data_IF_388068617567
#
_entry.id   IF_388068617567
#
_cell.length_a   1.000
_cell.length_b   1.000
_cell.length_c   1.000
_cell.angle_alpha   90.00
_cell.angle_beta   90.00
_cell.angle_gamma   90.00
#
_symmetry.space_group_name_H-M   'P 1'
#
loop_
_entity.id
_entity.type
_entity.pdbx_description
1 polymer ?
#
# COMPACT_ATOMS: atom_id res chain seq x y z
N UNK A 1 4.98 -17.54 11.36
CA UNK A 1 4.62 -17.37 10.06
C UNK A 1 4.53 -15.62 10.22
N UNK A 2 5.55 -14.91 9.41
CA UNK A 2 5.20 -13.40 9.87
C UNK A 2 3.72 -13.04 9.88
N UNK A 3 3.00 -13.24 8.51
CA UNK A 3 1.37 -12.93 8.59
C UNK A 3 1.09 -13.17 9.93
N UNK A 4 1.16 -14.21 10.53
CA UNK A 4 0.36 -15.05 11.27
C UNK A 4 0.94 -14.55 12.93
N UNK A 5 2.19 -14.12 12.81
CA UNK A 5 2.73 -13.34 14.23
C UNK A 5 2.15 -11.97 14.10
N UNK A 6 2.57 -11.11 12.53
CA UNK A 6 1.60 -9.79 13.13
C UNK A 6 0.17 -9.72 12.89
N UNK A 7 -0.90 -10.44 12.36
CA UNK A 7 -2.28 -10.26 12.54
C UNK A 7 -2.43 -11.14 13.87
N UNK A 8 -1.76 -12.09 14.80
CA UNK A 8 -2.22 -12.49 15.62
C UNK A 8 -2.87 -11.98 16.63
N UNK A 9 -2.27 -10.64 16.90
CA UNK A 9 -3.46 -9.46 17.82
C UNK A 9 -4.54 -9.08 17.22
N UNK A 10 -4.54 -8.85 16.12
CA UNK A 10 -5.78 -8.88 15.16
C UNK A 10 -7.07 -9.70 15.13
N UNK A 11 -6.45 -11.04 14.83
CA UNK A 11 -7.23 -12.36 14.50
C UNK A 11 -7.55 -13.43 15.80
N UNK A 12 -6.77 -13.16 17.03
CA UNK A 12 -6.40 -13.86 18.04
C UNK A 12 -7.68 -15.31 18.26
N UNK A 13 -9.11 -14.63 18.09
CA UNK A 13 -10.56 -15.59 17.98
C UNK A 13 -10.45 -15.84 16.40
N UNK A 14 -10.91 -16.94 16.39
CA UNK A 14 -11.30 -17.29 14.71
C UNK A 14 -11.84 -16.32 14.22
N UNK A 15 -11.50 -15.27 13.10
CA UNK A 15 -12.02 -14.35 12.16
C UNK A 15 -12.87 -15.24 10.88
N UNK A 16 -14.27 -15.43 11.24
CA UNK A 16 -14.79 -16.48 9.75
C UNK A 16 -14.87 -15.65 8.46
N UNK A 17 -14.52 -14.29 8.47
CA UNK A 17 -14.38 -13.78 7.15
C UNK A 17 -13.36 -14.39 6.17
N UNK A 18 -13.16 -12.85 5.04
CA UNK A 18 -11.70 -13.79 4.45
C UNK A 18 -11.46 -12.34 4.34
N UNK A 19 -10.24 -12.28 4.25
CA UNK A 19 -9.44 -10.90 4.05
C UNK A 19 -7.72 -11.05 3.81
N UNK A 20 -7.13 -9.70 2.78
CA UNK A 20 -5.40 -9.94 2.46
C UNK A 20 -5.42 -8.70 3.67
N UNK A 21 -4.04 -9.15 3.75
CA UNK A 21 -2.95 -8.46 4.07
C UNK A 21 -1.54 -8.46 2.91
N UNK A 22 -1.85 -7.07 2.66
CA UNK A 22 -0.41 -6.72 1.76
C UNK A 22 0.19 -5.51 1.80
N UNK A 23 1.25 -5.11 1.30
CA UNK A 23 2.08 -3.88 1.13
C UNK A 23 2.57 -3.67 1.46
N UNK A 24 3.56 -2.69 2.19
CA UNK A 24 4.46 -1.96 3.42
C UNK A 24 4.70 -2.66 4.47
N UNK A 25 3.30 -3.41 5.02
CA UNK A 25 3.89 -4.79 6.44
C UNK A 25 5.22 -5.02 5.95
N UNK A 26 4.97 -6.04 4.71
CA UNK A 26 6.13 -6.91 4.16
C UNK A 26 7.44 -6.51 3.95
N UNK A 27 7.66 -5.06 3.80
CA UNK A 27 8.86 -4.77 4.48
C UNK A 27 9.65 -4.62 5.20
N UNK A 28 9.23 -5.29 6.50
CA UNK A 28 9.56 -5.85 7.84
C UNK A 28 10.51 -7.12 7.49
N UNK A 29 9.98 -7.87 6.71
CA UNK A 29 10.71 -9.01 6.23
C UNK A 29 12.39 -8.25 5.80
N UNK A 30 12.27 -7.76 5.18
CA UNK A 30 13.93 -6.69 4.70
C UNK A 30 14.58 -6.08 5.24
N UNK A 31 14.00 -4.93 5.93
CA UNK A 31 14.70 -4.38 7.22
C UNK A 31 14.39 -4.91 8.77
N UNK A 32 13.92 -5.68 8.98
CA UNK A 32 14.10 -6.15 10.61
C UNK A 32 13.03 -5.62 11.85
N UNK A 33 11.96 -4.25 11.32
CA UNK A 33 11.35 -3.30 12.17
C UNK A 33 10.32 -3.85 11.86
N UNK A 34 9.22 -3.97 13.07
CA UNK A 34 8.03 -4.39 12.98
C UNK A 34 6.87 -3.24 11.63
N UNK A 35 6.11 -3.80 11.41
CA UNK A 35 5.13 -3.01 10.25
C UNK A 35 4.91 -1.86 11.67
N UNK A 36 4.53 -0.71 11.00
CA UNK A 36 3.97 0.54 11.80
C UNK A 36 2.28 0.24 11.44
N UNK A 37 1.63 0.09 10.27
CA UNK A 37 0.56 0.12 10.00
C UNK A 37 0.20 -1.31 9.37
N UNK A 38 -0.83 -1.96 9.50
CA UNK A 38 -1.37 -2.99 9.07
C UNK A 38 -2.68 -2.84 8.07
N UNK A 39 -2.30 -3.01 6.55
CA UNK A 39 -3.50 -2.57 5.89
C UNK A 39 -4.18 -3.95 5.52
N UNK A 40 -5.34 -4.03 5.93
CA UNK A 40 -6.48 -5.17 5.56
C UNK A 40 -7.87 -4.69 4.83
N UNK A 41 -7.03 -5.72 3.38
CA UNK A 41 -8.49 -5.58 2.44
C UNK A 41 -9.20 -6.61 2.78
N UNK A 42 -10.76 -6.23 2.88
CA UNK A 42 -11.76 -7.58 3.10
C UNK A 42 -11.87 -8.31 1.65
N UNK A 43 -12.03 -9.13 1.43
CA UNK A 43 -12.89 -9.65 0.22
C UNK A 43 -14.24 -9.44 0.15
N UNK A 44 -15.21 -9.20 0.85
CA UNK A 44 -16.57 -8.77 0.80
C UNK A 44 -16.76 -7.28 1.26
N UNK A 45 -17.73 -6.76 1.61
CA UNK A 45 -18.69 -5.84 2.00
C UNK A 45 -18.80 -6.53 3.65
N UNK A 46 -19.68 -7.99 3.53
CA UNK A 46 -19.82 -8.40 4.59
C UNK A 46 -18.44 -8.78 5.69
N UNK A 47 -17.54 -9.37 4.92
CA UNK A 47 -15.98 -9.26 5.40
C UNK A 47 -15.77 -8.30 5.96
N UNK A 48 -15.74 -7.10 5.28
CA UNK A 48 -15.76 -5.81 6.05
C UNK A 48 -16.28 -5.72 7.27
N UNK A 49 -17.86 -5.35 7.21
CA UNK A 49 -18.27 -5.46 7.81
C UNK A 49 -17.98 -6.02 9.69
N UNK A 50 -18.02 -7.64 9.28
CA UNK A 50 -17.14 -8.54 10.02
C UNK A 50 -15.94 -8.26 10.28
N UNK A 51 -15.32 -7.69 9.95
CA UNK A 51 -14.03 -7.22 10.97
C UNK A 51 -13.84 -5.79 11.20
N UNK A 52 -14.38 -4.84 10.76
CA UNK A 52 -14.95 -3.97 11.96
C UNK A 52 -15.62 -4.39 13.22
N UNK A 53 -16.49 -5.02 12.99
CA UNK A 53 -16.94 -5.53 14.36
C UNK A 53 -16.11 -6.48 15.13
N UNK A 54 -15.33 -7.22 14.45
CA UNK A 54 -14.34 -7.93 15.21
C UNK A 54 -13.43 -7.01 16.01
N UNK A 55 -12.70 -5.93 15.30
CA UNK A 55 -11.56 -5.35 15.95
C UNK A 55 -12.33 -4.84 16.79
N UNK A 56 -13.75 -3.94 16.76
CA UNK A 56 -14.03 -3.58 17.89
C UNK A 56 -14.31 -3.77 19.36
N UNK A 57 -15.04 -5.49 18.72
CA UNK A 57 -14.84 -7.12 20.33
C UNK A 57 -13.44 -6.55 21.06
N UNK A 58 -12.81 -6.46 20.26
CA UNK A 58 -10.88 -6.75 20.76
C UNK A 58 -10.95 -5.58 21.11
N UNK A 59 -11.32 -4.12 21.21
CA UNK A 59 -11.21 -3.47 22.17
C UNK A 59 -10.43 -2.47 21.11
N UNK A 60 -10.04 -2.40 19.61
CA UNK A 60 -9.52 -1.38 18.91
C UNK A 60 -10.43 0.07 18.93
N UNK A 61 -9.93 1.04 19.07
CA UNK A 61 -10.69 2.18 18.74
C UNK A 61 -10.88 2.93 17.35
N UNK A 62 -11.34 3.13 17.14
CA UNK A 62 -11.48 3.68 15.94
C UNK A 62 -11.03 4.84 15.92
N UNK A 63 -10.27 5.44 15.08
CA UNK A 63 -9.94 7.06 14.47
C UNK A 63 -10.96 7.97 14.33
N UNK A 64 -10.69 9.13 13.99
CA UNK A 64 -11.66 10.37 13.88
C UNK A 64 -11.39 10.85 12.64
N UNK A 65 -10.05 10.68 12.34
CA UNK A 65 -9.10 11.47 11.16
C UNK A 65 -9.47 10.12 9.74
N UNK A 66 -10.29 9.98 9.38
CA UNK A 66 -10.02 8.53 8.91
C UNK A 66 -9.85 9.55 7.04
N UNK A 67 -9.08 8.50 6.31
CA UNK A 67 -8.99 8.97 5.32
C UNK A 67 -10.19 8.72 4.41
N UNK A 68 -10.12 8.81 2.83
CA UNK A 68 -11.71 8.51 2.10
C UNK A 68 -11.68 7.31 1.85
N UNK A 69 -10.80 6.46 1.95
CA UNK A 69 -10.48 5.00 1.17
C UNK A 69 -10.31 4.10 2.49
N UNK A 70 -10.30 4.36 3.54
CA UNK A 70 -10.64 3.57 4.45
C UNK A 70 -11.19 3.60 6.53
N UNK A 71 -10.99 2.79 7.24
CA UNK A 71 -11.42 3.02 8.85
C UNK A 71 -10.19 2.58 9.06
N UNK A 72 -9.56 3.34 10.04
CA UNK A 72 -8.51 2.82 10.73
C UNK A 72 -8.65 2.88 12.16
N UNK A 73 -7.91 1.94 13.28
CA UNK A 73 -8.18 1.46 14.39
C UNK A 73 -6.89 1.51 14.91
N UNK A 74 -6.64 1.88 15.88
CA UNK A 74 -5.65 1.92 17.18
C UNK A 74 -5.84 0.52 18.06
N UNK A 75 -5.35 -0.66 17.69
CA UNK A 75 -5.25 -2.10 18.32
C UNK A 75 -3.84 -2.46 18.95
N UNK A 76 -3.54 -2.28 20.12
CA UNK A 76 -2.36 -3.25 20.70
C UNK A 76 -0.95 -2.34 20.28
N UNK A 77 -1.05 -1.08 20.08
CA UNK A 77 -0.04 -0.68 19.87
C UNK A 77 0.50 -0.35 18.12
N UNK A 78 -0.69 -1.46 17.60
CA UNK A 78 -0.75 -1.74 16.00
C UNK A 78 -1.83 -0.47 15.67
N UNK A 79 -1.61 0.35 14.48
CA UNK A 79 -2.24 0.86 13.53
C UNK A 79 -2.90 0.01 12.59
N UNK A 80 -4.31 -0.09 12.39
CA UNK A 80 -5.00 -1.80 11.61
C UNK A 80 -6.06 -0.67 10.65
N UNK A 81 -5.67 -0.70 9.25
CA UNK A 81 -6.13 0.20 8.08
C UNK A 81 -7.39 -1.03 7.76
N UNK A 82 -8.29 -0.61 7.48
CA UNK A 82 -9.68 -1.12 6.70
C UNK A 82 -10.45 -0.88 5.62
N UNK A 83 -9.58 -1.46 4.21
CA UNK A 83 -10.18 -0.32 3.16
C UNK A 83 -11.75 -0.50 3.28
N UNK A 84 -11.92 0.56 2.58
CA UNK A 84 -13.29 0.57 1.99
C UNK A 84 -13.49 -0.52 0.63
N UNK A 85 -12.51 -0.69 -0.20
CA UNK A 85 -12.67 -1.02 -1.43
C UNK A 85 -12.03 -2.66 -1.36
N UNK A 86 -13.82 -3.50 -1.30
CA UNK A 86 -13.26 -4.73 -1.08
C UNK A 86 -13.43 -5.75 -2.88
N UNK A 87 -12.55 -4.73 -3.71
CA UNK A 87 -12.24 -5.59 -5.08
C UNK A 87 -10.39 -5.31 -5.51
N UNK A 88 -10.04 -6.67 -5.71
CA UNK A 88 -10.62 -7.76 -6.26
C UNK A 88 -10.89 -8.58 -5.68
N UNK A 89 -11.34 -9.48 -5.81
CA UNK A 89 -11.70 -11.29 -5.26
C UNK A 89 -10.53 -11.81 -4.98
N UNK A 90 -9.23 -11.78 -5.61
CA UNK A 90 -8.06 -12.74 -5.37
C UNK A 90 -7.07 -11.45 -4.90
N UNK A 91 -6.06 -12.25 -4.21
CA UNK A 91 -4.83 -11.82 -3.82
C UNK A 91 -3.87 -11.15 -5.00
N UNK A 92 -3.53 -12.36 -5.88
CA UNK A 92 -3.39 -12.01 -6.94
C UNK A 92 -3.85 -10.74 -7.76
N UNK A 93 -5.01 -10.89 -7.91
CA UNK A 93 -5.27 -9.37 -8.74
C UNK A 93 -5.43 -8.26 -7.50
N UNK A 94 -5.28 -8.88 -6.10
CA UNK A 94 -5.17 -7.42 -5.81
C UNK A 94 -4.07 -6.54 -5.93
N UNK A 95 -2.32 -7.62 -5.43
CA UNK A 95 -1.41 -7.22 -5.83
C UNK A 95 -0.55 -6.40 -6.86
N UNK A 96 -1.54 -7.16 -8.24
CA UNK A 96 -1.20 -6.43 -9.56
C UNK A 96 -1.99 -5.23 -9.62
N UNK A 97 -2.65 -4.45 -8.42
CA UNK A 97 -3.35 -3.44 -8.59
C UNK A 97 -1.82 -2.17 -8.11
N UNK A 98 -1.41 -2.80 -7.24
CA UNK A 98 -0.19 -1.89 -6.38
C UNK A 98 0.56 -1.49 -7.65
N UNK A 99 1.89 -0.56 -6.91
CA UNK A 99 2.64 0.14 -7.85
C UNK A 99 4.22 -0.13 -7.73
N UNK A 100 4.81 -0.48 -6.65
CA UNK A 100 5.74 -1.01 -6.63
C UNK A 100 5.71 -2.66 -6.28
N UNK A 101 7.07 -3.14 -7.30
CA UNK A 101 7.19 -4.41 -6.97
C UNK A 101 7.16 -5.08 -5.36
N UNK A 102 7.75 -4.52 -4.45
CA UNK A 102 8.24 -4.20 -3.20
C UNK A 102 7.01 -4.79 -2.46
N UNK A 103 6.01 -3.95 -2.74
CA UNK A 103 4.58 -3.83 -2.26
C UNK A 103 3.90 -5.67 -2.05
N UNK A 104 3.84 -6.17 -3.66
CA UNK A 104 3.22 -6.59 -4.14
C UNK A 104 3.29 -8.44 -3.51
N UNK A 105 3.53 -8.14 -1.76
CA UNK A 105 3.37 -9.40 -1.43
C UNK A 105 2.46 -9.43 -0.37
N UNK A 106 1.69 -10.70 -0.55
CA UNK A 106 0.96 -10.69 0.23
C UNK A 106 0.65 -11.82 0.86
N UNK A 107 -0.54 -11.80 2.15
CA UNK A 107 -1.05 -13.13 2.51
C UNK A 107 -2.79 -13.02 2.55
N UNK A 108 -3.75 -13.85 2.11
CA UNK A 108 -4.91 -13.99 2.29
C UNK A 108 -5.10 -15.04 3.23
N UNK A 109 -6.19 -14.37 4.41
CA UNK A 109 -6.44 -15.34 5.30
C UNK A 109 -7.96 -15.53 5.01
N UNK A 110 -8.80 -17.31 4.90
CA UNK A 110 -9.83 -17.30 5.06
C UNK A 110 -10.13 -18.47 5.74
N UNK A 111 -10.87 -17.81 6.66
CA UNK A 111 -11.44 -19.20 8.27
C UNK A 111 -10.33 -20.26 8.72
N UNK A 112 -9.33 -19.45 9.17
CA UNK A 112 -8.54 -20.00 9.82
C UNK A 112 -7.18 -20.55 8.98
N UNK A 113 -7.52 -20.57 7.55
CA UNK A 113 -6.12 -20.87 6.67
C UNK A 113 -5.81 -19.34 6.00
N UNK A 114 -4.25 -19.60 5.68
CA UNK A 114 -3.24 -18.71 5.03
C UNK A 114 -2.71 -18.91 3.92
N UNK A 115 -2.83 -18.24 3.13
CA UNK A 115 -2.08 -18.53 1.79
C UNK A 115 -1.60 -17.20 1.07
N UNK A 116 0.17 -17.16 1.19
CA UNK A 116 1.15 -16.19 0.84
C UNK A 116 0.95 -16.09 -0.74
N UNK A 117 1.18 -14.97 -1.05
CA UNK A 117 1.62 -14.79 -2.53
C UNK A 117 2.58 -13.50 -2.39
N UNK A 118 3.74 -14.08 -3.49
CA UNK A 118 5.00 -12.98 -3.36
C UNK A 118 4.98 -12.77 -5.14
N UNK A 119 4.56 -11.41 -5.43
CA UNK A 119 4.58 -11.45 -6.86
C UNK A 119 6.11 -11.51 -7.37
N UNK A 120 6.35 -11.71 -8.96
CA UNK A 120 7.61 -11.57 -9.69
C UNK A 120 8.09 -10.57 -9.29
N UNK A 121 7.64 -9.89 -9.37
CA UNK A 121 8.46 -8.32 -9.81
C UNK A 121 9.16 -7.82 -7.98
N UNK A 122 8.29 -8.43 -6.88
CA UNK A 122 8.54 -8.42 -5.84
C UNK A 122 9.69 -8.95 -5.44
N UNK A 123 10.12 -10.19 -6.39
CA UNK A 123 11.17 -11.10 -6.13
C UNK A 123 12.53 -10.69 -6.98
N UNK A 124 12.18 -10.07 -7.71
CA UNK A 124 13.08 -9.57 -9.00
C UNK A 124 13.81 -8.06 -7.96
N UNK A 125 12.67 -6.94 -7.50
CA UNK A 125 13.45 -5.66 -6.83
C UNK A 125 13.82 -6.24 -5.70
N UNK A 126 14.12 -7.50 -4.43
CA UNK A 126 14.09 -8.00 -3.93
C UNK A 126 15.75 -8.45 -4.70
N UNK A 127 16.24 -9.33 -5.68
CA UNK A 127 17.20 -9.90 -5.81
C UNK A 127 18.45 -8.81 -6.75
N UNK A 128 17.61 -7.96 -7.57
CA UNK A 128 18.73 -6.65 -7.93
C UNK A 128 18.68 -5.83 -7.14
N UNK A 129 17.95 -5.79 -5.57
CA UNK A 129 17.77 -4.38 -4.64
C UNK A 129 17.75 -3.34 -4.95
N UNK A 130 16.45 -3.71 -6.33
CA UNK A 130 16.29 -2.45 -6.78
C UNK A 130 14.73 -2.28 -6.64
N UNK A 131 13.96 -1.04 -6.32
CA UNK A 131 12.83 -0.43 -6.19
C UNK A 131 12.13 -0.07 -7.83
N UNK A 132 11.51 -1.39 -7.99
CA UNK A 132 10.85 -1.27 -9.27
C UNK A 132 9.15 -0.82 -9.58
N UNK A 133 9.05 -0.53 -10.52
CA UNK A 133 7.58 -0.38 -11.03
C UNK A 133 6.77 -1.19 -11.57
N UNK A 134 5.69 -1.70 -10.73
CA UNK A 134 4.58 -2.62 -11.28
C UNK A 134 3.86 -2.21 -12.47
N UNK A 135 3.84 -2.94 -13.80
CA UNK A 135 3.56 -1.94 -14.97
C UNK A 135 2.13 -3.18 -15.11
N UNK A 136 1.23 -2.44 -16.15
CA UNK A 136 0.76 -0.99 -16.13
C UNK A 136 0.27 -0.29 -14.97
N UNK A 137 0.39 0.89 -14.75
CA UNK A 137 0.22 1.55 -13.07
C UNK A 137 -0.83 1.55 -13.26
N UNK A 138 -1.80 0.67 -12.51
CA UNK A 138 -3.19 0.61 -12.47
C UNK A 138 -4.12 1.48 -11.82
N UNK A 139 -3.29 2.86 -10.90
CA UNK A 139 -4.08 3.32 -10.00
C UNK A 139 -2.50 4.60 -10.34
N UNK A 140 -2.62 4.84 -11.73
CA UNK A 140 -1.31 6.03 -12.46
C UNK A 140 -1.89 7.87 -11.97
N UNK A 141 -2.83 8.05 -11.53
CA UNK A 141 -3.46 9.08 -10.62
C UNK A 141 -2.88 9.35 -9.61
N UNK A 142 -2.20 8.23 -8.82
CA UNK A 142 -1.44 8.57 -7.58
C UNK A 142 0.16 8.12 -7.99
N UNK A 143 0.34 8.61 -9.33
CA UNK A 143 1.88 8.37 -10.23
C UNK A 143 2.78 9.78 -9.15
N UNK A 144 2.81 10.78 -8.60
CA UNK A 144 3.19 11.37 -7.96
C UNK A 144 3.34 10.51 -6.16
N UNK A 145 2.23 10.46 -5.73
CA UNK A 145 2.80 9.44 -4.45
C UNK A 145 3.30 8.30 -5.11
N UNK A 146 3.30 7.21 -5.68
CA UNK A 146 4.10 6.46 -6.25
C UNK A 146 5.49 6.87 -6.64
N UNK A 147 6.11 8.16 -7.00
CA UNK A 147 7.40 8.59 -7.04
C UNK A 147 8.11 8.58 -5.79
N UNK A 148 7.08 9.28 -5.03
CA UNK A 148 7.82 9.76 -3.66
C UNK A 148 7.98 8.45 -3.04
N UNK A 149 7.09 7.31 -3.08
CA UNK A 149 7.15 6.17 -2.23
C UNK A 149 8.52 5.54 -2.92
N UNK A 150 8.81 5.59 -4.14
CA UNK A 150 9.89 4.61 -4.58
C UNK A 150 10.98 5.47 -4.17
N UNK A 151 11.44 6.45 -4.09
CA UNK A 151 12.27 7.55 -3.59
C UNK A 151 12.57 7.08 -2.65
N UNK A 152 11.61 6.96 -1.23
CA UNK A 152 11.81 6.49 -0.21
C UNK A 152 11.95 5.31 0.43
N UNK A 153 11.65 4.55 -0.58
CA UNK A 153 11.87 3.02 -0.74
C UNK A 153 12.95 2.69 -0.84
N UNK A 154 13.92 3.04 -1.58
CA UNK A 154 15.15 2.99 -1.67
C UNK A 154 15.83 3.84 -0.55
N UNK A 155 15.41 5.30 -0.28
CA UNK A 155 16.30 5.54 1.21
C UNK A 155 16.60 4.50 2.21
N UNK A 156 14.71 4.39 2.73
CA UNK A 156 14.90 3.46 3.66
C UNK A 156 15.44 2.25 3.82
N UNK A 157 15.41 1.26 2.46
CA UNK A 157 16.06 -0.31 2.18
C UNK A 157 17.35 -0.13 2.04
N UNK A 158 17.59 1.13 1.70
CA UNK A 158 19.21 1.37 0.62
C UNK A 158 19.37 0.59 -0.74
N UNK A 159 17.89 0.79 -1.19
CA UNK A 159 18.20 0.14 -2.47
C UNK A 159 17.98 0.90 -3.49
N UNK A 160 18.28 0.78 -5.15
CA UNK A 160 18.20 2.09 -5.64
C UNK A 160 17.54 1.77 -6.47
N UNK A 161 17.15 3.31 -7.20
CA UNK A 161 15.96 3.78 -7.23
C UNK A 161 16.33 3.64 -9.19
N UNK A 162 16.14 2.93 -10.45
CA UNK A 162 16.41 3.30 -11.55
C UNK A 162 16.13 3.84 -11.88
N UNK A 163 17.05 4.74 -12.66
CA UNK A 163 16.27 6.03 -13.23
C UNK A 163 15.65 5.89 -14.51
N UNK A 164 15.22 4.72 -15.44
CA UNK A 164 14.14 4.40 -16.35
C UNK A 164 12.67 4.35 -15.74
N UNK A 165 12.69 4.04 -14.23
CA UNK A 165 11.78 3.90 -13.82
C UNK A 165 11.09 4.82 -13.25
N UNK A 166 11.72 5.85 -12.43
CA UNK A 166 11.72 7.56 -12.27
C UNK A 166 10.92 7.85 -13.54
N UNK A 167 11.72 8.32 -14.48
CA UNK A 167 11.87 8.57 -15.28
C UNK A 167 10.06 8.19 -16.60
N UNK A 168 10.03 6.88 -16.62
CA UNK A 168 8.61 6.45 -16.71
C UNK A 168 7.34 7.25 -16.10
N UNK A 169 7.16 7.68 -14.98
CA UNK A 169 6.55 8.25 -13.86
C UNK A 169 6.45 9.68 -14.68
N UNK A 170 7.52 10.06 -14.78
CA UNK A 170 7.71 11.85 -15.18
C UNK A 170 7.20 11.75 -16.60
N UNK A 171 7.70 11.28 -17.58
CA UNK A 171 6.92 11.07 -18.55
C UNK A 171 5.39 10.89 -18.59
N UNK A 172 4.96 9.95 -17.85
CA UNK A 172 3.54 9.60 -18.04
C UNK A 172 2.84 11.44 -17.50
N UNK A 173 3.19 11.79 -16.25
CA UNK A 173 2.83 13.28 -16.02
C UNK A 173 3.51 14.33 -16.73
N UNK A 174 4.37 14.48 -17.53
CA UNK A 174 4.45 15.10 -18.79
C UNK A 174 3.64 15.05 -20.12
N UNK A 175 2.97 13.90 -20.10
CA UNK A 175 2.10 13.67 -21.39
C UNK A 175 0.50 14.21 -20.75
N UNK A 176 0.65 14.79 -19.68
CA UNK A 176 -0.71 14.75 -19.18
C UNK A 176 -1.20 16.34 -20.09
N UNK A 177 -2.70 16.86 -20.09
CA UNK A 177 -2.95 18.06 -20.08
C UNK A 177 -2.76 18.74 -18.91
N UNK A 178 -2.72 19.70 -18.83
CA UNK A 178 -2.39 20.43 -18.10
C UNK A 178 -3.18 20.98 -16.77
N UNK A 179 -4.40 20.89 -17.31
CA UNK A 179 -5.61 20.43 -16.20
C UNK A 179 -5.83 19.42 -15.22
N UNK A 180 -5.59 18.48 -16.13
CA UNK A 180 -4.75 16.99 -15.61
C UNK A 180 -3.88 16.85 -14.57
N UNK A 181 -2.23 17.68 -14.70
CA UNK A 181 -0.77 17.94 -14.05
C UNK A 181 -1.61 18.74 -12.59
N UNK A 182 -2.37 19.65 -12.76
CA UNK A 182 -2.66 20.09 -11.76
C UNK A 182 -3.43 19.53 -10.76
N UNK A 183 -4.74 18.52 -11.49
CA UNK A 183 -5.57 17.84 -10.61
C UNK A 183 -4.46 16.82 -9.87
N UNK A 184 -3.53 16.17 -10.61
CA UNK A 184 -2.22 15.20 -10.08
C UNK A 184 -1.65 16.33 -8.57
N UNK A 185 -1.23 16.74 -9.15
CA UNK A 185 -0.57 17.51 -8.06
C UNK A 185 -1.62 17.80 -6.98
N UNK A 186 -3.03 18.46 -6.75
CA UNK A 186 -3.65 18.65 -5.88
C UNK A 186 -4.15 17.25 -5.08
N UNK A 187 -4.19 16.45 -6.44
CA UNK A 187 -4.50 14.84 -5.09
C UNK A 187 -3.29 14.70 -4.18
N UNK A 188 -1.97 14.42 -4.85
CA UNK A 188 -0.66 14.32 -4.32
C UNK A 188 -0.66 15.24 -2.90
N UNK A 189 -0.81 16.58 -2.91
CA UNK A 189 -0.87 17.15 -1.91
C UNK A 189 -1.78 17.02 -0.57
N UNK A 190 -3.04 15.98 -1.06
CA UNK A 190 -3.69 15.61 -0.10
C UNK A 190 -3.59 14.64 0.25
N UNK A 191 -2.44 13.45 -0.31
CA UNK A 191 -2.56 12.08 0.29
C UNK A 191 -1.07 11.65 0.30
N UNK A 192 -0.12 12.66 0.13
CA UNK A 192 1.09 12.40 0.29
C UNK A 192 1.34 12.70 2.02
N UNK A 193 2.13 11.46 2.89
CA UNK A 193 2.47 11.86 3.91
C UNK A 193 3.85 12.68 4.66
N UNK A 194 4.46 12.83 3.71
CA UNK A 194 5.73 14.05 3.43
C UNK A 194 5.72 14.66 2.44
N UNK A 195 5.18 16.21 2.36
CA UNK A 195 5.17 17.45 1.65
C UNK A 195 6.81 17.78 1.53
N UNK A 196 6.82 18.02 0.29
CA UNK A 196 8.39 18.22 0.01
C UNK A 196 8.80 18.21 -1.56
N UNK A 197 9.81 17.20 -2.06
CA UNK A 197 10.60 17.49 -3.21
C UNK A 197 9.60 17.21 -4.23
N UNK A 198 8.86 16.33 -4.45
CA UNK A 198 8.22 15.59 -5.91
C UNK A 198 7.06 16.50 -6.59
N UNK A 199 6.28 17.37 -5.12
CA UNK A 199 5.72 18.34 -5.61
C UNK A 199 6.36 19.84 -6.10
N UNK A 200 7.73 19.76 -5.23
CA UNK A 200 8.19 21.46 -6.07
C UNK A 200 8.82 20.67 -7.52
N UNK A 201 9.32 19.75 -7.45
CA UNK A 201 9.83 19.42 -9.42
C UNK A 201 8.44 18.75 -10.36
N UNK A 202 7.26 18.59 -9.67
CA UNK A 202 6.13 18.48 -10.46
C UNK A 202 6.16 20.22 -10.85
N UNK A 203 5.67 20.96 -10.01
CA UNK A 203 5.55 22.64 -10.04
C UNK A 203 6.89 23.02 -10.62
N UNK A 204 8.23 22.80 -11.04
CA UNK A 204 9.24 23.36 -11.30
C UNK A 204 9.13 22.94 -13.21
N UNK A 205 8.16 21.83 -13.33
CA UNK A 205 8.18 21.04 -14.62
C UNK A 205 6.70 22.35 -15.40
N UNK A 206 6.08 22.93 -14.44
CA UNK A 206 4.86 23.54 -15.22
C UNK A 206 5.52 24.89 -15.55
N UNK A 207 6.52 25.29 -15.35
CA UNK A 207 6.83 26.03 -15.63
C UNK A 207 7.11 26.82 -17.23
N UNK A 208 7.13 27.60 -17.67
CA UNK A 208 7.11 27.90 -19.52
C UNK A 208 8.72 28.38 -19.16
#
# INVERSE_FOLDING_TARGET
MFAQEVLGPVLNVPFPGRLFLAGGAFKSLIHGRPPHDLDLWPATPLDREALCVHLRARGACPRDDNPPFQTSFQLAGHRVEVAYDCTPKSLEERLSRFDLGLSAVGVEYAAGRWRGFVHPLARESLQSREVLLLRPLANWKYLLATLERMRRYGEELGYSVPAPEEQCLWDLFDAQPRASQEALMARHARVARDGGTVLAEARARLRP
#
